data_IF_257258983099
#
_entry.id   IF_257258983099
#
_cell.length_a   1.000
_cell.length_b   1.000
_cell.length_c   1.000
_cell.angle_alpha   90.00
_cell.angle_beta   90.00
_cell.angle_gamma   90.00
#
_symmetry.space_group_name_H-M   'P 1'
#
loop_
_entity.id
_entity.type
_entity.pdbx_description
1 polymer ?
#
# COMPACT_ATOMS: atom_id res chain seq x y z
N UNK A 1 -5.40 22.85 -8.05
CA UNK A 1 -4.38 22.37 -9.02
C UNK A 1 -2.85 23.19 -9.01
N UNK A 2 -2.73 23.33 -7.84
CA UNK A 2 -1.28 24.25 -7.46
C UNK A 2 0.12 24.10 -8.47
N UNK A 3 0.77 25.29 -8.31
CA UNK A 3 2.06 25.87 -8.98
C UNK A 3 2.63 24.67 -8.79
N UNK A 4 2.62 23.51 -8.73
CA UNK A 4 3.19 22.15 -8.86
C UNK A 4 2.82 20.69 -9.81
N UNK A 5 1.74 20.70 -10.15
CA UNK A 5 1.17 20.23 -11.26
C UNK A 5 1.49 20.55 -12.76
N UNK A 6 2.03 19.48 -13.74
CA UNK A 6 1.91 19.72 -14.56
C UNK A 6 1.17 18.56 -15.13
N UNK A 7 -0.24 18.98 -16.27
CA UNK A 7 -0.87 18.80 -16.96
C UNK A 7 -0.64 18.70 -17.94
N UNK A 8 -0.48 17.80 -19.01
CA UNK A 8 -0.16 17.55 -20.51
C UNK A 8 -0.55 16.65 -20.95
N UNK A 9 -0.62 16.06 -22.31
CA UNK A 9 -1.18 15.00 -23.56
C UNK A 9 -0.39 14.66 -24.37
N UNK A 10 -0.02 13.59 -23.89
CA UNK A 10 0.69 12.19 -25.30
C UNK A 10 -0.26 11.71 -25.78
N UNK A 11 0.23 11.58 -26.95
CA UNK A 11 -0.76 10.86 -28.28
C UNK A 11 -0.29 9.25 -28.55
N UNK A 12 -1.93 9.10 -28.05
CA UNK A 12 -1.16 7.25 -27.96
C UNK A 12 -0.80 6.84 -29.56
N UNK A 13 -0.51 7.43 -30.48
CA UNK A 13 -0.38 7.38 -31.94
C UNK A 13 1.18 7.38 -31.71
N UNK A 14 1.64 8.55 -31.36
CA UNK A 14 2.92 8.83 -31.08
C UNK A 14 3.96 7.76 -30.45
N UNK A 15 3.17 6.95 -29.19
CA UNK A 15 3.36 5.89 -28.73
C UNK A 15 3.89 4.86 -29.06
N UNK A 16 2.67 4.33 -29.92
CA UNK A 16 2.61 3.46 -30.60
C UNK A 16 1.98 1.99 -29.96
N UNK A 17 1.15 2.73 -28.97
CA UNK A 17 0.18 1.68 -28.46
C UNK A 17 -0.41 0.61 -28.78
N UNK A 18 -0.85 0.29 -30.55
CA UNK A 18 -1.60 -0.99 -30.84
C UNK A 18 -0.48 -1.31 -32.70
N UNK A 19 -0.79 -2.27 -32.46
CA UNK A 19 0.13 -2.57 -33.72
C UNK A 19 -0.64 -1.53 -34.91
N UNK A 20 -1.75 -1.43 -35.28
CA UNK A 20 -2.19 -0.34 -36.08
C UNK A 20 -1.15 1.01 -36.11
N UNK A 21 -1.75 1.45 -34.94
CA UNK A 21 -0.58 2.58 -34.61
C UNK A 21 1.17 2.42 -34.79
N UNK A 22 1.73 1.22 -34.27
CA UNK A 22 3.02 1.06 -34.64
C UNK A 22 3.55 1.14 -36.43
N UNK A 23 2.32 0.02 -37.06
CA UNK A 23 2.50 0.33 -38.08
C UNK A 23 2.68 1.76 -39.30
N UNK A 24 1.28 2.62 -38.72
CA UNK A 24 1.19 4.19 -39.24
C UNK A 24 2.71 4.77 -38.58
N UNK A 25 3.14 4.76 -37.61
CA UNK A 25 4.52 5.37 -37.33
C UNK A 25 5.54 4.99 -38.09
N UNK A 26 5.55 3.67 -38.48
CA UNK A 26 6.61 3.50 -39.04
C UNK A 26 6.50 3.80 -41.07
N UNK A 27 5.48 3.64 -41.11
CA UNK A 27 4.95 4.70 -42.95
C UNK A 27 5.75 5.65 -42.66
N UNK A 28 5.18 6.66 -41.02
CA UNK A 28 5.92 7.91 -41.31
C UNK A 28 7.37 7.92 -41.25
N UNK A 29 7.58 7.37 -40.64
CA UNK A 29 9.41 7.64 -40.16
C UNK A 29 10.14 7.37 -42.15
N UNK A 30 9.37 6.72 -42.94
CA UNK A 30 10.08 6.56 -44.03
C UNK A 30 9.60 7.54 -44.75
N UNK A 31 8.67 8.54 -44.33
CA UNK A 31 8.31 9.99 -44.95
C UNK A 31 9.20 10.97 -44.26
N UNK A 32 10.49 10.73 -43.66
CA UNK A 32 11.52 11.57 -42.66
C UNK A 32 10.19 12.66 -41.20
N UNK A 33 9.45 11.47 -41.23
CA UNK A 33 9.32 11.77 -39.98
C UNK A 33 10.09 11.35 -38.53
N UNK A 34 9.75 12.47 -37.77
CA UNK A 34 11.06 12.12 -36.89
C UNK A 34 10.03 11.73 -35.14
N UNK A 35 10.23 10.44 -35.11
CA UNK A 35 9.42 9.38 -33.73
C UNK A 35 9.67 9.78 -32.29
N UNK A 36 8.41 9.88 -31.49
CA UNK A 36 8.63 10.04 -30.33
C UNK A 36 9.68 8.95 -29.69
N UNK A 37 10.62 9.76 -28.75
CA UNK A 37 11.38 8.89 -28.44
C UNK A 37 11.00 8.09 -27.18
N UNK A 38 10.84 6.68 -27.31
CA UNK A 38 10.38 6.29 -26.18
C UNK A 38 11.42 5.68 -25.19
N UNK A 39 12.54 5.86 -25.37
CA UNK A 39 13.39 5.44 -24.17
C UNK A 39 13.84 6.51 -23.09
N UNK A 40 13.11 7.52 -23.19
CA UNK A 40 13.04 8.56 -22.44
C UNK A 40 12.12 7.88 -20.74
N UNK A 41 12.71 8.17 -19.42
CA UNK A 41 12.42 7.94 -18.25
C UNK A 41 10.73 7.96 -18.43
N UNK A 42 10.67 9.53 -18.72
CA UNK A 42 8.82 10.08 -18.28
C UNK A 42 8.42 8.97 -19.57
N UNK A 43 8.74 8.68 -20.75
CA UNK A 43 7.50 7.72 -21.99
C UNK A 43 7.66 6.23 -21.35
N UNK A 44 9.06 5.67 -20.91
CA UNK A 44 8.45 4.45 -20.28
C UNK A 44 7.65 4.55 -18.88
N UNK A 45 7.58 5.52 -17.72
CA UNK A 45 6.58 5.84 -16.63
C UNK A 45 5.51 5.51 -17.03
N UNK A 46 5.09 6.59 -18.96
CA UNK A 46 4.26 6.26 -19.28
C UNK A 46 3.64 5.24 -19.85
N UNK A 47 3.95 4.31 -20.60
CA UNK A 47 3.93 3.35 -21.02
C UNK A 47 3.62 2.21 -20.23
N UNK A 48 4.40 2.25 -18.86
CA UNK A 48 3.72 0.98 -17.99
C UNK A 48 2.95 1.59 -17.28
N UNK A 49 2.20 2.77 -16.61
CA UNK A 49 1.25 2.93 -16.49
C UNK A 49 -0.22 2.51 -17.46
N UNK A 50 0.09 2.31 -18.66
CA UNK A 50 -1.10 2.18 -19.63
C UNK A 50 -1.75 1.05 -19.35
N UNK A 51 -3.16 0.92 -19.83
CA UNK A 51 -3.79 -0.06 -19.79
C UNK A 51 -4.47 -0.68 -21.31
N UNK A 52 -4.03 -2.04 -21.47
CA UNK A 52 -4.04 -2.42 -22.35
C UNK A 52 -5.50 -2.69 -23.17
N UNK A 53 -5.96 -2.32 -24.03
CA UNK A 53 -7.65 -2.22 -25.01
C UNK A 53 -8.03 -1.02 -24.75
N UNK A 54 -7.37 0.31 -23.43
CA UNK A 54 -8.25 1.44 -23.38
C UNK A 54 -7.94 2.21 -24.32
N UNK A 55 -8.63 3.19 -24.97
CA UNK A 55 -8.07 3.67 -25.93
C UNK A 55 -7.65 5.49 -25.46
N UNK A 56 -7.67 5.89 -23.97
CA UNK A 56 -6.82 6.89 -23.96
C UNK A 56 -7.09 6.40 -22.09
N UNK A 57 -5.68 6.74 -21.31
CA UNK A 57 -5.84 6.71 -20.09
C UNK A 57 -5.58 8.04 -19.05
N UNK A 58 -6.11 8.38 -18.65
CA UNK A 58 -5.19 9.39 -17.23
C UNK A 58 -4.15 9.08 -16.32
N UNK A 59 -2.61 9.79 -15.92
CA UNK A 59 -2.04 8.78 -15.10
C UNK A 59 -1.08 9.99 -14.17
N UNK A 60 -1.63 10.03 -13.13
CA UNK A 60 -0.48 10.50 -12.29
C UNK A 60 0.35 10.05 -11.71
N UNK A 61 1.90 10.76 -12.08
CA UNK A 61 3.40 10.51 -12.15
C UNK A 61 4.03 11.77 -11.01
N UNK A 62 4.87 10.70 -10.29
CA UNK A 62 6.00 11.47 -9.44
C UNK A 62 6.81 12.02 -9.89
N UNK A 63 7.47 13.16 -9.20
CA UNK A 63 8.84 13.51 -9.65
C UNK A 63 9.76 12.80 -9.89
N UNK A 64 10.07 11.81 -9.18
CA UNK A 64 10.81 10.67 -9.64
C UNK A 64 10.40 9.68 -10.37
N UNK A 65 9.24 10.17 -11.41
CA UNK A 65 8.46 9.20 -12.53
C UNK A 65 7.89 7.80 -12.34
N UNK A 66 7.62 7.66 -11.23
CA UNK A 66 6.53 6.63 -10.31
C UNK A 66 5.58 6.91 -10.97
N UNK A 67 4.90 5.95 -11.21
CA UNK A 67 3.03 5.72 -11.61
C UNK A 67 1.77 5.35 -10.32
N UNK A 68 1.92 6.81 -9.83
CA UNK A 68 0.91 7.11 -9.13
C UNK A 68 -0.41 6.31 -8.90
N UNK A 69 -1.40 6.71 -10.10
CA UNK A 69 -2.28 6.22 -10.41
C UNK A 69 -3.09 6.39 -11.71
N UNK A 70 -3.74 5.37 -12.12
CA UNK A 70 -4.17 5.06 -13.69
C UNK A 70 -5.45 4.95 -13.54
N UNK A 71 -6.74 6.00 -14.50
CA UNK A 71 -7.59 6.21 -14.88
C UNK A 71 -7.98 6.20 -16.28
N UNK A 72 -8.22 4.95 -16.71
CA UNK A 72 -8.73 4.44 -18.05
C UNK A 72 -10.07 4.83 -18.96
N UNK A 73 -10.04 5.89 -19.74
CA UNK A 73 -11.43 6.11 -19.98
C UNK A 73 -12.60 5.23 -20.05
N UNK A 74 -12.15 4.32 -20.28
CA UNK A 74 -13.49 3.48 -20.36
C UNK A 74 -13.47 2.83 -19.05
N UNK A 75 -13.06 2.97 -18.02
CA UNK A 75 -12.92 2.99 -16.90
C UNK A 75 -13.64 3.84 -15.93
N UNK A 76 -13.80 5.12 -16.38
CA UNK A 76 -14.54 6.09 -16.03
C UNK A 76 -15.67 5.62 -15.11
N UNK A 77 -16.51 5.32 -14.87
CA UNK A 77 -17.61 4.59 -14.37
C UNK A 77 -17.82 5.23 -12.79
N UNK A 78 -18.99 5.53 -12.54
CA UNK A 78 -19.17 5.74 -10.56
C UNK A 78 -18.26 4.94 -9.78
N UNK A 79 -17.25 5.39 -8.77
CA UNK A 79 -17.55 6.92 -8.64
C UNK A 79 -16.64 7.87 -9.44
N UNK A 80 -15.85 7.54 -10.44
CA UNK A 80 -14.83 8.19 -10.97
C UNK A 80 -15.43 9.05 -12.01
N UNK A 81 -16.51 9.06 -12.45
CA UNK A 81 -17.20 9.42 -13.48
C UNK A 81 -17.55 11.33 -13.28
N UNK A 82 -17.09 12.00 -14.45
CA UNK A 82 -17.53 13.25 -14.69
C UNK A 82 -16.34 14.53 -13.77
N UNK A 83 -16.10 15.49 -13.57
CA UNK A 83 -14.97 16.27 -13.13
C UNK A 83 -14.57 15.63 -11.40
N UNK A 84 -16.06 15.90 -10.45
CA UNK A 84 -16.16 15.20 -9.17
C UNK A 84 -15.39 13.79 -8.77
N UNK A 85 -15.54 12.45 -10.17
CA UNK A 85 -15.17 11.39 -10.26
C UNK A 85 -13.44 11.66 -10.29
N UNK A 86 -13.14 12.28 -11.37
CA UNK A 86 -11.50 12.78 -11.98
C UNK A 86 -10.98 13.45 -10.60
N UNK A 87 -11.59 14.37 -9.82
CA UNK A 87 -10.88 15.20 -8.89
C UNK A 87 -10.53 14.21 -7.86
N UNK A 88 -11.29 13.19 -7.29
CA UNK A 88 -11.14 12.00 -6.39
C UNK A 88 -10.56 10.98 -6.76
N UNK A 89 -10.45 10.92 -8.28
CA UNK A 89 -9.08 9.83 -8.53
C UNK A 89 -7.59 10.30 -8.36
N UNK A 90 -7.46 12.01 -8.48
CA UNK A 90 -6.31 12.64 -8.10
C UNK A 90 -6.16 12.64 -6.80
N UNK A 91 -6.72 12.97 -6.25
CA UNK A 91 -6.76 12.65 -4.35
C UNK A 91 -6.31 11.51 -3.94
N UNK A 92 -6.96 10.50 -4.62
CA UNK A 92 -6.36 9.14 -4.26
C UNK A 92 -5.23 8.81 -4.67
N UNK A 93 -4.60 9.04 -6.20
CA UNK A 93 -3.54 8.82 -6.39
C UNK A 93 -2.44 9.43 -6.03
N UNK A 94 -2.62 10.45 -5.00
CA UNK A 94 -1.84 11.10 -4.57
C UNK A 94 -1.23 10.58 -3.09
N UNK A 95 -2.46 10.29 -2.85
CA UNK A 95 -2.73 9.75 -1.20
C UNK A 95 -2.15 7.90 -1.55
N UNK A 96 -1.75 7.49 -2.54
CA UNK A 96 -1.17 6.27 -3.04
C UNK A 96 -2.51 4.91 -2.69
N UNK A 97 -3.71 5.40 -3.00
CA UNK A 97 -4.80 4.52 -3.07
C UNK A 97 -5.09 3.65 -3.81
N UNK A 98 -4.43 4.16 -5.38
CA UNK A 98 -3.75 3.51 -6.67
C UNK A 98 -5.17 3.17 -7.21
N UNK A 99 -5.95 4.35 -7.71
CA UNK A 99 -7.16 4.07 -8.48
C UNK A 99 -6.19 3.27 -9.92
N UNK A 100 -6.29 2.02 -10.17
CA UNK A 100 -5.82 1.49 -11.22
C UNK A 100 -4.73 0.83 -11.59
N UNK A 101 -3.81 -0.07 -11.08
CA UNK A 101 -3.05 -0.97 -11.15
C UNK A 101 -3.18 -2.07 -10.67
N UNK A 102 -2.67 -3.67 -10.86
CA UNK A 102 -3.80 -3.81 -12.16
C UNK A 102 -4.37 -5.13 -12.40
N UNK A 103 -5.68 -5.61 -13.02
CA UNK A 103 -6.09 -6.55 -13.42
C UNK A 103 -4.57 -7.42 -14.33
N UNK A 104 -4.62 -8.47 -13.43
CA UNK A 104 -3.74 -9.32 -14.29
C UNK A 104 -3.74 -9.57 -16.05
N UNK A 105 -2.87 -9.93 -16.94
CA UNK A 105 -2.56 -9.78 -17.99
C UNK A 105 -4.07 -10.85 -18.31
N UNK A 106 -4.97 -11.40 -18.92
CA UNK A 106 -5.69 -12.66 -19.29
C UNK A 106 -4.39 -13.77 -19.72
N UNK A 107 -4.95 -14.91 -18.81
CA UNK A 107 -3.59 -15.17 -18.45
C UNK A 107 -2.54 -15.13 -17.92
N UNK A 108 -1.97 -15.11 -16.90
CA UNK A 108 -0.54 -15.08 -16.56
C UNK A 108 -0.77 -17.26 -15.66
N UNK A 109 -0.25 -17.88 -15.44
CA UNK A 109 0.42 -19.14 -15.00
C UNK A 109 -0.41 -18.77 -13.57
N UNK A 110 -1.72 -19.29 -12.89
CA UNK A 110 -2.11 -18.89 -11.34
C UNK A 110 -0.68 -18.86 -10.83
N UNK A 111 -0.58 -17.50 -10.11
CA UNK A 111 0.42 -17.15 -9.40
C UNK A 111 -0.80 -17.26 -8.28
N UNK A 112 -0.66 -18.16 -6.91
CA UNK A 112 -1.20 -17.95 -5.39
C UNK A 112 -0.72 -16.85 -5.19
N UNK A 113 -1.24 -15.80 -4.75
CA UNK A 113 -0.90 -14.49 -4.93
C UNK A 113 -0.51 -14.93 -2.82
N UNK A 114 -1.12 -15.77 -2.07
CA UNK A 114 -0.30 -16.04 -1.19
C UNK A 114 1.28 -16.85 -1.20
N UNK A 115 1.54 -17.27 -2.67
CA UNK A 115 2.92 -17.78 -2.57
C UNK A 115 3.40 -16.43 -2.90
N UNK A 116 3.02 -15.72 -4.24
CA UNK A 116 3.82 -14.03 -4.11
C UNK A 116 4.10 -13.13 -2.92
N UNK A 117 3.13 -13.10 -2.03
CA UNK A 117 4.06 -12.38 -0.94
C UNK A 117 4.52 -13.40 0.18
N UNK A 118 4.19 -14.40 0.14
CA UNK A 118 5.58 -15.19 1.05
C UNK A 118 6.79 -14.97 0.26
N UNK A 119 6.51 -15.16 -0.97
CA UNK A 119 8.05 -15.11 -1.83
C UNK A 119 8.64 -13.84 -1.76
N UNK A 120 7.74 -12.50 -1.83
CA UNK A 120 8.60 -11.22 -1.37
C UNK A 120 9.20 -11.01 0.32
N UNK A 121 8.30 -11.42 1.15
CA UNK A 121 8.33 -11.53 2.18
C UNK A 121 9.93 -12.57 2.57
N UNK A 122 9.90 -13.79 1.90
CA UNK A 122 10.86 -14.68 2.09
C UNK A 122 12.43 -14.11 0.90
N UNK A 123 12.39 -13.32 0.47
CA UNK A 123 13.14 -13.02 -0.72
C UNK A 123 13.50 -11.29 -0.26
N UNK A 124 13.34 -11.09 1.13
CA UNK A 124 13.53 -9.98 1.35
C UNK A 124 13.19 -8.43 0.75
N UNK A 125 12.56 -8.43 -0.11
CA UNK A 125 11.37 -7.55 -1.19
C UNK A 125 10.76 -6.45 -0.31
N UNK A 126 10.39 -7.11 1.16
CA UNK A 126 9.64 -6.36 2.40
C UNK A 126 11.24 -6.83 3.55
N UNK A 127 11.86 -6.29 3.76
CA UNK A 127 12.68 -5.88 4.46
C UNK A 127 12.06 -6.14 6.28
N UNK A 128 12.05 -7.39 6.84
CA UNK A 128 11.95 -7.52 8.51
C UNK A 128 12.52 -6.38 9.41
N UNK A 129 13.53 -5.24 9.12
CA UNK A 129 14.05 -4.07 9.53
C UNK A 129 13.12 -2.94 9.87
N UNK A 130 12.26 -3.03 8.51
CA UNK A 130 11.00 -1.94 9.47
C UNK A 130 10.05 -2.41 10.49
N UNK A 131 10.11 -3.37 10.43
CA UNK A 131 9.07 -3.61 12.01
C UNK A 131 9.77 -3.52 13.46
N UNK A 132 10.71 -3.21 13.25
CA UNK A 132 11.58 -2.61 14.53
C UNK A 132 11.36 -1.20 14.60
N UNK A 133 10.69 -0.56 15.86
CA UNK A 133 10.68 0.66 16.07
C UNK A 133 11.49 1.76 17.51
N UNK A 134 12.71 2.33 17.29
CA UNK A 134 13.04 2.92 18.08
C UNK A 134 12.65 3.80 18.28
N UNK A 135 12.15 3.94 19.73
CA UNK A 135 11.46 5.94 19.63
C UNK A 135 12.30 6.48 20.92
N UNK A 136 12.88 8.06 19.96
CA UNK A 136 13.84 8.93 21.28
C UNK A 136 13.31 9.99 21.58
N UNK A 137 13.78 11.10 22.31
CA UNK A 137 13.28 12.45 22.48
C UNK A 137 13.23 12.79 20.91
N UNK A 138 14.43 12.82 20.14
CA UNK A 138 14.43 13.69 18.88
C UNK A 138 14.18 12.81 17.81
N UNK A 139 13.50 12.38 17.68
CA UNK A 139 12.99 10.85 17.29
C UNK A 139 11.49 10.85 17.86
N UNK A 140 10.74 11.15 18.49
CA UNK A 140 9.48 10.22 19.34
C UNK A 140 8.81 9.58 18.42
N UNK A 141 8.90 9.71 17.21
CA UNK A 141 7.82 9.39 15.95
C UNK A 141 8.13 8.41 14.99
N UNK A 142 7.70 7.14 14.81
CA UNK A 142 8.08 6.51 13.27
C UNK A 142 6.55 5.91 12.69
N UNK A 143 6.64 5.98 11.30
CA UNK A 143 5.91 4.97 10.53
C UNK A 143 6.20 3.36 10.42
N UNK A 144 5.38 2.46 10.63
CA UNK A 144 5.36 1.48 9.89
C UNK A 144 4.24 1.26 8.99
N UNK A 145 4.81 0.39 7.84
CA UNK A 145 3.60 0.00 7.10
C UNK A 145 4.44 -1.55 6.20
N UNK A 146 3.16 -2.27 6.86
CA UNK A 146 3.12 -3.85 6.96
C UNK A 146 1.88 -4.76 6.52
N UNK A 147 1.86 -5.48 6.32
CA UNK A 147 0.86 -6.80 6.25
C UNK A 147 0.09 -7.46 7.23
N UNK A 148 -0.95 -7.85 7.66
CA UNK A 148 -1.32 -9.09 8.57
C UNK A 148 -2.22 -10.02 7.83
N UNK A 149 -2.32 -11.09 8.59
CA UNK A 149 -3.26 -12.24 7.74
C UNK A 149 -4.27 -12.65 8.68
N UNK A 150 -5.31 -13.35 8.63
CA UNK A 150 -6.59 -13.97 8.95
C UNK A 150 -5.99 -14.97 9.26
N UNK A 151 -6.28 -15.21 10.56
CA UNK A 151 -5.72 -16.74 10.97
C UNK A 151 -6.44 -17.88 11.19
N UNK A 152 -7.45 -17.66 10.99
CA UNK A 152 -8.81 -18.58 10.76
C UNK A 152 -9.28 -19.05 12.13
N UNK A 153 -10.10 -19.41 12.42
CA UNK A 153 -11.01 -19.71 13.45
C UNK A 153 -10.78 -20.11 14.66
N UNK A 154 -10.60 -19.03 15.50
CA UNK A 154 -9.56 -19.61 17.43
C UNK A 154 -7.87 -19.15 17.31
N UNK A 155 -7.62 -19.09 15.85
CA UNK A 155 -6.04 -18.82 15.83
C UNK A 155 -5.32 -17.48 15.94
N UNK A 156 -4.14 -17.38 16.16
CA UNK A 156 -3.57 -16.00 15.87
C UNK A 156 -2.32 -16.25 14.90
N UNK A 157 -2.06 -15.48 14.21
CA UNK A 157 -1.23 -15.13 13.43
C UNK A 157 -0.57 -13.74 13.02
N UNK A 158 0.15 -13.74 14.21
CA UNK A 158 0.80 -12.03 14.41
C UNK A 158 1.68 -11.88 13.15
N UNK A 159 1.25 -10.11 12.77
CA UNK A 159 2.86 -10.00 12.24
C UNK A 159 3.10 -8.70 13.43
N UNK A 160 4.61 -9.15 13.76
CA UNK A 160 5.04 -8.30 15.58
C UNK A 160 5.57 -7.13 14.85
N UNK A 161 5.51 -5.63 15.38
CA UNK A 161 6.21 -4.48 15.26
C UNK A 161 6.91 -4.48 16.58
N UNK A 162 8.32 -4.41 16.77
CA UNK A 162 8.68 -4.16 17.97
C UNK A 162 9.12 -2.34 18.44
N UNK A 163 8.83 -2.42 19.40
CA UNK A 163 8.51 -0.96 19.75
C UNK A 163 9.81 -0.45 21.42
N UNK A 164 11.01 0.02 20.95
CA UNK A 164 11.93 0.14 21.54
C UNK A 164 11.57 1.73 22.09
N UNK A 165 11.24 2.11 23.78
CA UNK A 165 10.89 3.15 24.21
C UNK A 165 11.56 3.45 25.11
N UNK A 166 13.16 2.53 25.65
CA UNK A 166 13.78 2.76 26.44
C UNK A 166 14.86 3.92 26.77
N UNK A 167 15.03 5.01 25.74
CA UNK A 167 15.31 6.48 25.85
C UNK A 167 14.62 7.41 26.68
N UNK A 168 12.78 6.88 26.88
CA UNK A 168 12.14 7.55 27.70
C UNK A 168 12.18 6.81 29.28
N UNK A 169 13.25 7.43 30.04
CA UNK A 169 13.25 6.29 31.33
C UNK A 169 12.15 6.77 32.65
N UNK A 170 11.54 8.04 32.37
CA UNK A 170 10.67 8.88 33.47
C UNK A 170 9.15 8.03 32.94
N UNK A 171 9.33 7.32 32.14
CA UNK A 171 7.88 6.54 31.03
C UNK A 171 7.34 7.60 30.10
N UNK A 172 5.92 7.62 29.91
CA UNK A 172 4.99 8.31 29.36
C UNK A 172 3.80 7.53 28.79
N UNK A 173 3.51 7.89 27.59
CA UNK A 173 2.30 7.38 26.54
C UNK A 173 2.44 7.15 25.34
N UNK A 174 2.95 6.19 25.33
CA UNK A 174 2.27 5.56 23.79
C UNK A 174 1.43 5.51 22.92
N UNK A 175 1.42 6.19 21.87
CA UNK A 175 0.42 6.13 21.39
C UNK A 175 0.10 5.61 19.73
N UNK A 176 -0.56 4.53 19.60
CA UNK A 176 -0.59 4.50 17.93
C UNK A 176 -1.75 4.03 17.45
N UNK A 177 -1.43 5.22 16.55
CA UNK A 177 -2.11 5.64 15.41
C UNK A 177 -2.49 4.20 13.99
N UNK A 178 -3.51 3.48 13.76
CA UNK A 178 -3.37 2.35 13.22
C UNK A 178 -4.39 2.96 11.95
N UNK A 179 -3.85 2.62 11.13
CA UNK A 179 -5.02 2.86 9.71
C UNK A 179 -5.01 1.19 8.97
N UNK A 180 -5.80 0.75 8.78
CA UNK A 180 -6.17 -0.40 7.87
C UNK A 180 -6.53 -0.77 6.40
N UNK A 181 -5.81 -0.92 5.53
CA UNK A 181 -6.21 -0.86 4.48
C UNK A 181 -7.22 -1.58 3.88
N UNK A 182 -7.78 -1.17 2.86
CA UNK A 182 -8.64 -1.58 1.85
C UNK A 182 -9.44 -2.91 2.11
N UNK A 183 -8.68 -4.02 2.07
CA UNK A 183 -8.89 -5.31 1.69
C UNK A 183 -9.97 -5.83 2.76
N UNK A 184 -10.57 -6.86 2.22
CA UNK A 184 -11.85 -7.41 2.99
C UNK A 184 -11.62 -7.90 4.37
N UNK A 185 -10.27 -8.35 4.36
CA UNK A 185 -10.39 -8.80 6.12
C UNK A 185 -9.95 -7.10 7.13
N UNK A 186 -11.14 -7.61 8.44
CA UNK A 186 -10.90 -6.34 9.51
C UNK A 186 -9.33 -7.05 9.91
N UNK A 187 -8.71 -5.61 10.37
CA UNK A 187 -7.77 -5.88 11.60
C UNK A 187 -7.36 -6.04 12.84
N UNK A 188 -6.81 -6.52 13.69
CA UNK A 188 -6.66 -6.77 15.32
C UNK A 188 -5.51 -6.58 15.44
N UNK A 189 -5.53 -5.89 16.50
CA UNK A 189 -4.26 -5.21 17.18
C UNK A 189 -3.96 -5.03 18.64
N UNK A 190 -3.19 -6.45 18.91
CA UNK A 190 -2.58 -6.08 20.46
C UNK A 190 -1.30 -5.99 20.55
N UNK A 191 -1.48 -4.84 22.28
CA UNK A 191 0.01 -4.31 22.25
C UNK A 191 0.57 -5.13 23.73
N UNK A 192 1.64 -5.69 23.53
CA UNK A 192 2.37 -6.46 24.48
C UNK A 192 3.26 -5.85 25.34
N UNK A 193 3.96 -6.48 26.31
CA UNK A 193 5.16 -6.39 26.89
C UNK A 193 6.17 -7.16 26.34
N UNK A 194 7.30 -6.80 25.79
CA UNK A 194 8.56 -7.07 25.20
C UNK A 194 8.86 -8.33 24.96
N UNK A 195 8.36 -8.49 26.41
CA UNK A 195 9.07 -9.91 26.67
C UNK A 195 7.77 -11.28 27.29
N UNK A 196 6.77 -10.88 26.94
CA UNK A 196 5.63 -11.63 26.36
C UNK A 196 5.82 -12.86 25.04
N UNK A 197 5.42 -13.72 26.07
CA UNK A 197 5.34 -14.45 24.54
C UNK A 197 3.91 -14.64 24.01
N UNK A 198 3.88 -14.41 22.59
CA UNK A 198 2.36 -14.35 22.04
C UNK A 198 1.81 -15.34 22.03
N UNK A 199 0.18 -15.08 21.92
CA UNK A 199 -0.51 -16.24 21.73
C UNK A 199 -0.68 -16.63 20.53
N UNK A 200 -0.77 -18.46 20.27
CA UNK A 200 -0.97 -18.88 18.71
C UNK A 200 -2.60 -19.15 18.52
N UNK A 201 -3.49 -18.93 19.42
CA UNK A 201 -4.33 -19.45 19.63
C UNK A 201 -5.41 -18.82 20.57
N UNK A 202 -6.55 -18.99 20.74
CA UNK A 202 -7.90 -18.12 21.45
C UNK A 202 -7.68 -16.85 21.85
N UNK A 203 -8.17 -16.41 23.09
CA UNK A 203 -8.38 -14.58 22.96
C UNK A 203 -6.89 -14.27 23.83
N UNK A 204 -6.55 -12.66 23.45
CA UNK A 204 -5.57 -12.64 24.15
C UNK A 204 -5.02 -11.91 25.40
N UNK A 205 -5.37 -12.83 26.25
CA UNK A 205 -5.45 -12.21 27.39
C UNK A 205 -4.69 -11.71 28.00
N UNK A 206 -2.86 -11.68 27.83
CA UNK A 206 -1.61 -10.86 28.33
C UNK A 206 -1.67 -10.07 27.47
N UNK A 207 -2.58 -9.04 26.27
CA UNK A 207 -2.56 -8.10 25.68
C UNK A 207 -2.62 -6.72 26.77
N UNK A 208 -1.41 -5.67 27.31
CA UNK A 208 -2.21 -4.93 27.95
C UNK A 208 -2.85 -3.73 27.21
N UNK A 209 -3.06 -3.81 25.89
CA UNK A 209 -4.48 -2.81 25.01
C UNK A 209 -4.60 -3.57 23.88
N UNK A 210 -6.20 -3.13 23.55
CA UNK A 210 -6.32 -3.82 22.23
C UNK A 210 -6.79 -2.96 21.43
N UNK A 211 -6.34 -3.19 19.78
CA UNK A 211 -7.88 -3.16 19.05
C UNK A 211 -8.59 -3.72 17.90
N UNK A 212 -9.68 -4.45 18.69
CA UNK A 212 -10.37 -5.71 17.59
C UNK A 212 -11.29 -5.12 16.37
N UNK A 213 -11.62 -6.18 15.83
CA UNK A 213 -12.30 -5.76 14.37
C UNK A 213 -12.25 -4.34 14.06
N UNK A 214 -11.30 -3.72 13.73
CA UNK A 214 -10.79 -2.80 12.79
C UNK A 214 -11.17 -2.86 11.77
N UNK A 215 -12.53 -2.03 10.80
CA UNK A 215 -12.66 -2.32 9.57
C UNK A 215 -12.03 -1.85 8.51
N UNK A 216 -11.65 -2.52 7.51
CA UNK A 216 -11.08 -1.98 6.26
C UNK A 216 -11.26 -0.20 6.01
N UNK A 217 -10.55 -0.32 6.00
CA UNK A 217 -10.22 1.44 5.14
C UNK A 217 -10.58 2.50 6.36
N UNK A 218 -11.17 1.87 7.60
CA UNK A 218 -10.87 3.01 8.95
C UNK A 218 -9.47 2.93 9.50
N UNK A 219 -9.90 3.60 10.50
CA UNK A 219 -8.41 4.02 11.98
C UNK A 219 -8.85 3.90 12.81
N UNK A 220 -7.90 3.30 13.81
CA UNK A 220 -8.51 3.40 15.32
C UNK A 220 -6.74 3.72 16.13
N UNK A 221 -7.30 4.04 17.20
CA UNK A 221 -5.33 4.55 17.94
C UNK A 221 -5.64 3.26 19.56
N UNK A 222 -4.49 3.33 19.43
CA UNK A 222 -4.22 2.43 20.87
C UNK A 222 -3.52 3.65 21.27
N UNK A 223 -3.82 3.21 23.13
CA UNK A 223 -3.15 4.15 23.69
C UNK A 223 -2.73 3.67 25.37
N UNK A 224 -1.21 3.93 25.45
CA UNK A 224 -0.97 2.95 26.73
C UNK A 224 -0.07 3.75 27.70
N UNK A 225 -0.16 4.02 28.93
CA UNK A 225 0.61 4.74 29.98
C UNK A 225 1.69 3.64 30.10
N UNK A 226 2.89 4.41 30.53
CA UNK A 226 4.12 3.37 30.96
C UNK A 226 4.79 4.16 32.04
N UNK A 227 5.44 3.51 32.68
CA UNK A 227 6.06 4.00 33.91
C UNK A 227 7.72 4.62 33.52
N UNK A 228 7.95 3.69 33.14
CA UNK A 228 9.56 3.02 32.51
C UNK A 228 9.63 2.49 31.16
N UNK A 229 10.65 3.61 30.31
CA UNK A 229 11.22 2.62 28.63
C UNK A 229 11.44 1.52 28.66
N UNK A 230 10.77 0.55 27.88
CA UNK A 230 11.40 -0.64 27.65
C UNK A 230 10.53 -0.85 26.66
N UNK A 231 11.03 -2.05 26.26
CA UNK A 231 10.47 -2.78 24.47
C UNK A 231 9.15 -3.22 24.60
N UNK A 232 8.11 -2.74 23.61
CA UNK A 232 6.80 -3.62 23.87
C UNK A 232 6.76 -4.51 22.50
N UNK A 233 5.77 -4.90 22.37
CA UNK A 233 5.11 -5.68 20.70
C UNK A 233 3.50 -5.35 20.71
N UNK A 234 4.12 -4.75 19.26
CA UNK A 234 2.46 -4.62 18.31
C UNK A 234 2.26 -5.80 18.01
N UNK A 235 1.57 -6.52 17.79
CA UNK A 235 1.09 -8.15 17.46
C UNK A 235 -0.47 -7.28 16.25
N UNK A 236 -0.20 -7.11 15.15
CA UNK A 236 -1.30 -7.12 13.84
C UNK A 236 -1.48 -8.45 13.30
N UNK A 237 -2.93 -8.80 13.12
CA UNK A 237 -3.03 -9.81 12.82
C UNK A 237 -4.67 -9.93 12.08
N UNK A 238 -5.66 -10.40 11.50
CA UNK A 238 -6.60 -10.59 10.81
C UNK A 238 -7.67 -10.86 11.77
N UNK A 239 -8.98 -10.64 11.38
CA UNK A 239 -9.96 -11.18 12.48
C UNK A 239 -10.02 -12.81 12.32
N UNK A 240 -10.22 -13.13 13.48
CA UNK A 240 -10.52 -14.95 13.86
C UNK A 240 -11.36 -15.34 12.85
N UNK A 241 -12.76 -14.53 12.32
CA UNK A 241 -13.89 -14.54 11.78
C UNK A 241 -14.18 -14.93 10.10
N UNK A 242 -12.70 -15.03 10.09
CA UNK A 242 -11.91 -14.53 8.35
C UNK A 242 -11.48 -15.98 7.75
N UNK A 243 -11.65 -16.15 6.89
CA UNK A 243 -10.89 -17.60 6.36
C UNK A 243 -9.28 -16.84 6.49
N UNK A 244 -8.51 -18.01 6.82
CA UNK A 244 -7.43 -17.94 7.27
C UNK A 244 -6.57 -17.70 5.76
N UNK A 245 -5.88 -17.03 5.93
CA UNK A 245 -4.54 -16.45 4.72
C UNK A 245 -5.27 -15.31 3.88
N UNK A 246 -6.26 -14.87 4.67
CA UNK A 246 -6.54 -13.21 3.71
C UNK A 246 -5.82 -12.51 4.53
N UNK A 247 -5.69 -11.74 3.94
CA UNK A 247 -4.19 -10.80 3.76
C UNK A 247 -4.80 -9.42 3.49
N UNK A 248 -4.67 -8.65 4.65
CA UNK A 248 -4.83 -6.71 4.70
C UNK A 248 -3.42 -6.26 5.05
N UNK A 249 -3.43 -5.06 4.51
CA UNK A 249 -1.96 -3.66 5.05
C UNK A 249 -2.38 -2.82 6.48
N UNK A 250 -1.57 -2.66 6.60
CA UNK A 250 -1.91 -1.80 8.04
C UNK A 250 -0.46 -0.91 7.84
N UNK A 251 -0.97 0.77 8.03
CA UNK A 251 -0.03 1.71 8.35
C UNK A 251 -0.36 2.31 9.93
N UNK A 252 1.14 2.12 10.83
CA UNK A 252 1.02 2.39 12.03
C UNK A 252 1.83 3.53 12.30
N UNK A 253 1.47 4.57 12.79
CA UNK A 253 1.92 5.89 13.57
C UNK A 253 2.33 5.36 14.83
N UNK A 254 3.52 5.26 15.10
CA UNK A 254 3.61 5.50 16.76
C UNK A 254 5.03 6.59 17.53
N UNK A 255 3.94 6.98 18.43
CA UNK A 255 4.80 8.11 18.87
C UNK A 255 4.19 8.08 20.95
#
# INVERSE_FOLDING_TARGET
>A
MNENFINTWVSNVELGRTPNKRAFIAARIQQGYKPFDKTRPFAEAIITGWKLGSPADSLVISKNLDVMGRLPVNERTSPYNGSKGYLLFLQEALDKKHPGLPEPARNPPSTDWNTFLETAVESGAIANDDLSVVLTREHPKKEVLSIFRAPGHGLQDYTVVEIDTTAFKDGGLLVIDISVGSAETKGAFDLYDGETELPTEGIPQEALTSAWEVPPGEKQTIKYPFAQGKVFKLGATGSWFHKKGEINGFLAEIS
#
